data_IF_870188098280
#
_entry.id   IF_870188098280
#
_cell.length_a   1.000
_cell.length_b   1.000
_cell.length_c   1.000
_cell.angle_alpha   90.00
_cell.angle_beta   90.00
_cell.angle_gamma   90.00
#
_symmetry.space_group_name_H-M   'P 1'
#
loop_
_entity.id
_entity.type
_entity.pdbx_description
1 polymer ?
#
# COMPACT_ATOMS: atom_id res chain seq x y z
N UNK A 1 -74.46 -8.54 -14.36
CA UNK A 1 -73.13 -8.49 -15.11
C UNK A 1 -71.84 -7.32 -15.09
N UNK A 2 -72.70 -5.99 -15.94
CA UNK A 2 -71.61 -4.74 -15.69
C UNK A 2 -70.78 -4.46 -14.73
N UNK A 3 -72.16 -4.05 -13.87
CA UNK A 3 -71.35 -3.79 -11.97
C UNK A 3 -70.89 -4.00 -12.17
N UNK A 4 -69.77 -5.76 -11.98
CA UNK A 4 -69.23 -6.25 -11.31
C UNK A 4 -68.20 -6.16 -12.20
N UNK A 5 -67.78 -6.02 -13.70
CA UNK A 5 -66.58 -5.90 -14.40
C UNK A 5 -65.72 -4.24 -13.67
N UNK A 6 -66.93 -3.66 -14.14
CA UNK A 6 -66.21 -2.17 -13.40
C UNK A 6 -65.61 -2.22 -11.94
N UNK A 7 -65.97 -3.18 -11.53
CA UNK A 7 -65.41 -3.16 -9.67
C UNK A 7 -64.05 -3.61 -10.18
N UNK A 8 -64.11 -5.03 -10.85
CA UNK A 8 -62.71 -5.75 -11.04
C UNK A 8 -61.86 -4.42 -11.83
N UNK A 9 -62.16 -3.90 -12.58
CA UNK A 9 -61.15 -3.12 -13.62
C UNK A 9 -60.68 -1.83 -11.90
N UNK A 10 -61.53 -1.26 -11.78
CA UNK A 10 -61.60 -0.05 -11.15
C UNK A 10 -60.50 -0.42 -9.25
N UNK A 11 -60.41 -2.07 -9.39
CA UNK A 11 -59.61 -2.84 -8.09
C UNK A 11 -58.18 -2.55 -8.84
N UNK A 12 -57.84 -3.24 -10.07
CA UNK A 12 -56.82 -3.69 -10.65
C UNK A 12 -56.32 -2.37 -11.53
N UNK A 13 -56.67 -1.17 -11.55
CA UNK A 13 -56.00 -0.02 -11.54
C UNK A 13 -55.72 0.90 -10.43
N UNK A 14 -56.21 0.51 -9.41
CA UNK A 14 -55.77 0.92 -8.20
C UNK A 14 -54.77 -0.24 -7.66
N UNK A 15 -55.09 -1.23 -7.77
CA UNK A 15 -53.63 -2.22 -7.56
C UNK A 15 -52.71 -1.71 -8.40
N UNK A 16 -52.44 -1.41 -9.37
CA UNK A 16 -51.45 -0.83 -10.52
C UNK A 16 -50.89 0.59 -10.01
N UNK A 17 -51.18 1.60 -10.01
CA UNK A 17 -51.07 2.67 -8.94
C UNK A 17 -50.56 2.72 -8.07
N UNK A 18 -51.28 1.71 -7.20
CA UNK A 18 -50.24 1.29 -5.76
C UNK A 18 -49.16 0.90 -5.88
N UNK A 19 -48.67 -0.39 -7.23
CA UNK A 19 -47.66 -0.99 -7.63
C UNK A 19 -46.47 0.21 -8.20
N UNK A 20 -46.98 1.19 -8.71
CA UNK A 20 -46.31 2.06 -9.29
C UNK A 20 -45.74 3.65 -8.38
N UNK A 21 -46.62 3.78 -7.09
CA UNK A 21 -46.12 4.65 -6.29
C UNK A 21 -45.44 3.81 -5.22
N UNK A 22 -45.06 2.55 -5.28
CA UNK A 22 -44.11 1.88 -4.46
C UNK A 22 -42.68 1.90 -5.23
N UNK A 23 -42.78 1.59 -6.57
CA UNK A 23 -41.77 1.48 -7.26
C UNK A 23 -41.35 3.14 -7.27
N UNK A 24 -42.18 4.19 -7.32
CA UNK A 24 -41.58 5.57 -6.82
C UNK A 24 -40.73 5.98 -5.78
N UNK A 25 -41.47 5.46 -5.07
CA UNK A 25 -41.04 5.72 -3.46
C UNK A 25 -39.54 4.99 -3.50
N UNK A 26 -39.14 3.96 -4.26
CA UNK A 26 -38.48 3.28 -4.17
C UNK A 26 -36.67 3.75 -4.68
N UNK A 27 -37.28 3.90 -6.21
CA UNK A 27 -36.46 4.78 -6.77
C UNK A 27 -36.00 5.91 -6.48
N UNK A 28 -36.76 7.29 -5.17
CA UNK A 28 -36.42 7.96 -4.65
C UNK A 28 -35.99 7.63 -3.58
N UNK A 29 -35.91 6.78 -2.69
CA UNK A 29 -34.99 6.78 -1.56
C UNK A 29 -33.63 5.82 -2.18
N UNK A 30 -33.41 4.76 -3.60
CA UNK A 30 -32.44 4.78 -4.08
C UNK A 30 -31.75 6.13 -4.29
N UNK A 31 -32.45 6.89 -5.18
CA UNK A 31 -31.39 8.12 -5.73
C UNK A 31 -30.99 9.33 -4.34
N UNK A 32 -31.83 9.38 -3.51
CA UNK A 32 -31.66 9.68 -2.05
C UNK A 32 -30.05 9.38 -1.70
N UNK A 33 -30.20 8.03 -1.11
CA UNK A 33 -28.92 6.68 -0.92
C UNK A 33 -27.43 7.13 -2.22
N UNK A 34 -27.96 7.37 -3.26
CA UNK A 34 -26.47 7.63 -4.20
C UNK A 34 -25.95 9.20 -4.13
N UNK A 35 -27.11 10.21 -3.76
CA UNK A 35 -26.79 11.64 -3.65
C UNK A 35 -26.00 11.70 -1.80
N UNK A 36 -26.35 11.01 -0.88
CA UNK A 36 -25.80 10.56 0.06
C UNK A 36 -24.32 9.99 0.22
N UNK A 37 -24.40 9.19 -0.95
CA UNK A 37 -23.03 8.34 -0.60
C UNK A 37 -21.94 8.95 -1.51
N UNK A 38 -22.22 9.92 -2.08
CA UNK A 38 -21.52 10.90 -3.26
C UNK A 38 -20.94 11.67 -2.17
N UNK A 39 -21.95 12.37 -1.44
CA UNK A 39 -21.29 13.32 -0.69
C UNK A 39 -20.49 12.93 0.42
N UNK A 40 -20.47 11.72 1.26
CA UNK A 40 -19.50 10.73 2.34
C UNK A 40 -18.43 10.19 1.12
N UNK A 41 -18.17 9.83 0.32
CA UNK A 41 -17.29 9.79 -0.83
C UNK A 41 -16.13 11.06 -0.67
N UNK A 42 -17.14 12.32 -1.12
CA UNK A 42 -15.65 13.22 -1.73
C UNK A 42 -15.21 13.74 -0.40
N UNK A 43 -16.34 13.10 0.81
CA UNK A 43 -15.60 13.54 2.28
C UNK A 43 -14.50 12.89 2.70
N UNK A 44 -14.54 11.86 2.42
CA UNK A 44 -13.55 10.45 2.16
C UNK A 44 -12.55 11.05 1.61
N UNK A 45 -12.37 11.12 0.43
CA UNK A 45 -11.72 11.47 -0.59
C UNK A 45 -10.65 12.74 -0.32
N UNK A 46 -11.47 13.87 0.47
CA UNK A 46 -10.64 14.57 0.91
C UNK A 46 -9.80 14.55 2.06
N UNK A 47 -10.55 13.90 3.28
CA UNK A 47 -9.41 13.31 4.41
C UNK A 47 -8.19 12.57 3.82
N UNK A 48 -8.53 11.53 3.02
CA UNK A 48 -7.60 10.87 3.11
C UNK A 48 -6.56 11.33 2.08
N UNK A 49 -6.75 12.58 1.00
CA UNK A 49 -5.52 13.11 0.63
C UNK A 49 -4.99 14.44 1.82
N UNK A 50 -5.64 14.85 2.82
CA UNK A 50 -4.68 15.56 3.89
C UNK A 50 -4.26 14.92 4.51
N UNK A 51 -4.73 13.40 5.09
CA UNK A 51 -3.67 12.06 5.71
C UNK A 51 -2.72 11.98 5.02
N UNK A 52 -2.80 11.94 4.07
CA UNK A 52 -1.40 11.85 3.51
C UNK A 52 -0.56 12.47 3.07
N UNK A 53 -0.66 14.11 2.78
CA UNK A 53 -0.15 15.21 3.17
C UNK A 53 0.20 15.34 4.17
N UNK A 54 -0.22 15.35 5.20
CA UNK A 54 0.72 15.57 6.87
C UNK A 54 1.25 14.43 6.97
N UNK A 55 1.15 12.96 6.59
CA UNK A 55 1.86 12.22 6.75
C UNK A 55 3.25 12.29 5.91
N UNK A 56 3.24 12.67 4.66
CA UNK A 56 4.81 13.20 3.83
C UNK A 56 5.46 13.96 4.82
N UNK A 57 4.89 15.34 4.96
CA UNK A 57 5.41 16.52 5.99
C UNK A 57 5.75 15.87 7.00
N UNK A 58 5.15 15.34 7.51
CA UNK A 58 5.66 14.42 9.15
C UNK A 58 7.17 13.69 8.86
N UNK A 59 6.79 12.82 7.85
CA UNK A 59 8.25 12.38 7.17
C UNK A 59 9.38 13.11 6.82
N UNK A 60 8.96 14.33 6.42
CA UNK A 60 10.04 15.29 5.90
C UNK A 60 11.12 15.75 6.89
N UNK A 61 9.63 16.56 7.72
CA UNK A 61 10.60 17.31 8.98
C UNK A 61 11.00 16.26 10.33
N UNK A 62 10.84 14.96 10.14
CA UNK A 62 11.71 13.61 10.91
C UNK A 62 13.03 13.63 10.28
N UNK A 63 12.89 13.15 8.90
CA UNK A 63 14.53 13.19 8.39
C UNK A 63 15.30 14.15 8.52
N UNK A 64 14.74 15.36 8.85
CA UNK A 64 15.23 16.73 8.78
C UNK A 64 15.79 17.15 10.05
N UNK A 65 15.02 16.64 10.63
CA UNK A 65 15.41 16.34 12.41
C UNK A 65 16.33 15.67 12.43
N UNK A 66 16.57 14.55 12.03
CA UNK A 66 17.94 13.19 11.79
C UNK A 66 19.17 13.93 11.71
N UNK A 67 19.30 14.70 10.31
CA UNK A 67 20.35 14.66 9.64
C UNK A 67 21.08 16.21 10.21
N UNK A 68 19.72 17.20 11.07
CA UNK A 68 20.33 18.34 11.36
C UNK A 68 21.05 17.92 12.88
N UNK A 69 20.25 17.09 13.47
CA UNK A 69 20.67 16.22 15.38
C UNK A 69 21.95 15.36 15.01
N UNK A 70 22.11 14.96 13.72
CA UNK A 70 23.41 14.32 13.54
C UNK A 70 24.95 15.36 13.09
N UNK A 71 24.70 16.20 12.35
CA UNK A 71 24.88 17.49 11.73
C UNK A 71 25.16 18.28 13.12
N UNK A 72 25.12 18.54 13.88
CA UNK A 72 25.24 19.22 15.31
C UNK A 72 26.25 18.40 16.13
N UNK A 73 25.59 16.97 16.55
CA UNK A 73 27.05 16.05 17.39
C UNK A 73 28.25 16.00 16.27
N UNK A 74 28.08 16.08 14.98
CA UNK A 74 29.64 16.07 14.07
C UNK A 74 30.33 17.60 14.84
N UNK A 75 29.41 18.56 14.27
CA UNK A 75 30.35 19.75 14.71
C UNK A 75 30.65 19.68 16.33
N UNK A 76 30.12 19.30 16.98
CA UNK A 76 30.63 19.23 18.40
C UNK A 76 31.46 18.27 18.89
N UNK A 77 31.94 17.49 17.77
CA UNK A 77 32.73 16.27 18.04
C UNK A 77 34.20 17.21 17.43
N UNK A 78 34.34 17.67 16.05
CA UNK A 78 35.24 18.56 15.80
C UNK A 78 35.43 19.82 16.37
N UNK A 79 34.70 20.80 17.45
CA UNK A 79 35.52 21.50 18.33
C UNK A 79 35.72 21.14 19.39
N UNK A 80 35.58 19.71 20.23
CA UNK A 80 36.22 19.52 21.01
C UNK A 80 37.34 18.83 20.86
N UNK A 81 37.97 17.99 19.20
CA UNK A 81 39.02 17.41 18.47
C UNK A 81 39.81 18.16 18.85
N UNK A 82 39.54 19.85 18.06
CA UNK A 82 40.36 21.01 18.11
C UNK A 82 40.80 21.52 19.38
N UNK A 83 40.47 20.82 20.14
CA UNK A 83 40.47 21.47 22.18
C UNK A 83 41.51 20.39 22.44
N UNK A 84 41.69 19.35 22.39
CA UNK A 84 41.95 17.80 23.10
C UNK A 84 42.56 17.03 21.88
N UNK A 85 43.75 16.33 22.06
CA UNK A 85 44.37 15.45 21.19
C UNK A 85 44.10 14.15 22.05
N UNK A 86 42.76 14.13 21.94
CA UNK A 86 42.25 12.26 22.51
C UNK A 86 40.75 11.94 21.56
N UNK A 87 41.18 10.82 21.01
CA UNK A 87 39.95 10.45 19.64
C UNK A 87 38.99 10.01 20.80
N UNK A 88 37.23 10.79 20.29
CA UNK A 88 36.40 11.26 21.37
C UNK A 88 35.43 9.92 20.88
N UNK A 89 34.43 9.13 21.93
CA UNK A 89 34.37 8.07 21.43
C UNK A 89 32.63 8.82 21.93
N UNK A 90 31.87 8.80 20.97
CA UNK A 90 30.84 9.50 20.77
C UNK A 90 29.80 9.38 21.98
N UNK A 91 29.56 8.27 23.28
CA UNK A 91 28.66 8.17 24.23
C UNK A 91 28.88 9.33 25.54
N UNK A 92 29.48 9.74 24.83
CA UNK A 92 29.83 11.28 26.54
C UNK A 92 29.76 12.39 26.90
N UNK A 93 28.88 13.23 25.53
CA UNK A 93 28.76 14.49 25.28
C UNK A 93 27.54 14.69 26.32
N UNK A 94 27.61 15.52 27.57
CA UNK A 94 26.73 16.00 28.20
C UNK A 94 25.76 16.86 27.65
N UNK A 95 23.98 17.15 27.94
CA UNK A 95 23.49 17.78 27.40
C UNK A 95 24.11 19.60 27.81
N UNK A 96 24.73 19.79 28.41
CA UNK A 96 25.32 20.94 28.65
C UNK A 96 26.49 21.45 28.17
N UNK A 97 26.93 20.84 27.22
CA UNK A 97 27.80 20.54 26.34
C UNK A 97 27.51 21.29 25.32
N UNK A 98 26.51 20.94 24.55
CA UNK A 98 25.36 21.12 23.70
C UNK A 98 25.28 22.48 23.35
N UNK A 99 24.01 22.71 24.52
CA UNK A 99 23.27 24.31 24.39
C UNK A 99 24.37 25.57 24.59
N UNK A 100 25.95 25.08 25.06
CA UNK A 100 26.96 26.11 25.20
C UNK A 100 27.37 26.29 24.04
N UNK A 101 27.58 25.21 22.89
CA UNK A 101 28.30 25.05 22.16
C UNK A 101 27.48 25.62 20.74
N UNK A 102 26.75 25.39 20.26
CA UNK A 102 25.62 25.65 19.24
C UNK A 102 24.15 25.91 19.51
N UNK A 103 23.91 27.23 19.67
CA UNK A 103 22.09 27.47 20.49
C UNK A 103 21.27 27.35 18.98
N UNK A 104 21.70 28.41 18.29
CA UNK A 104 20.69 28.49 16.92
C UNK A 104 20.33 26.76 16.24
N UNK A 105 21.44 25.82 16.69
CA UNK A 105 20.83 24.57 15.77
C UNK A 105 20.13 24.06 16.42
N UNK A 106 20.22 24.51 18.28
CA UNK A 106 19.61 23.28 18.93
C UNK A 106 17.89 24.16 19.24
N UNK A 107 17.88 25.37 18.39
CA UNK A 107 16.71 25.97 18.87
C UNK A 107 16.21 25.82 17.11
N UNK A 108 16.42 25.04 16.38
CA UNK A 108 15.74 25.21 15.00
C UNK A 108 14.94 23.56 15.13
N UNK A 109 16.38 22.37 16.04
CA UNK A 109 15.77 21.09 16.36
C UNK A 109 14.63 21.10 17.53
N UNK A 110 14.54 22.16 18.40
CA UNK A 110 13.15 21.97 18.84
C UNK A 110 11.82 22.58 18.53
N UNK A 111 11.96 23.56 17.30
CA UNK A 111 11.32 24.42 16.34
C UNK A 111 10.74 23.06 15.55
N UNK A 112 11.15 22.29 15.20
CA UNK A 112 11.25 21.21 14.29
C UNK A 112 10.70 19.89 14.71
N UNK A 113 10.49 19.98 16.09
CA UNK A 113 9.56 18.87 17.21
C UNK A 113 8.64 19.63 17.20
N UNK A 114 8.53 20.39 17.50
CA UNK A 114 7.27 21.54 17.66
C UNK A 114 6.37 21.54 16.58
N UNK A 115 6.77 21.64 15.53
CA UNK A 115 5.93 21.38 14.13
C UNK A 115 5.75 19.72 14.11
N UNK A 116 6.28 18.91 14.32
CA UNK A 116 5.92 17.67 14.42
C UNK A 116 4.71 17.48 15.06
N UNK A 117 5.09 17.54 16.71
CA UNK A 117 3.60 18.02 17.41
C UNK A 117 2.56 18.33 16.85
N UNK A 118 2.94 19.50 16.29
CA UNK A 118 1.44 20.27 15.59
C UNK A 118 0.72 19.22 14.76
N UNK A 119 1.32 18.76 13.83
CA UNK A 119 1.17 17.84 12.47
C UNK A 119 0.53 16.74 13.12
N UNK A 120 0.68 16.21 14.19
CA UNK A 120 0.48 15.06 14.50
C UNK A 120 -0.85 15.05 15.02
N UNK A 121 -1.17 16.42 16.00
CA UNK A 121 -2.63 16.86 16.05
C UNK A 121 -3.35 17.12 14.98
N UNK A 122 -2.85 17.15 13.97
CA UNK A 122 -3.60 17.64 13.14
C UNK A 122 -4.03 16.36 12.04
N UNK A 123 -2.92 15.52 12.40
CA UNK A 123 -3.18 13.92 11.79
C UNK A 123 -4.63 13.63 12.62
N UNK A 124 -4.42 13.07 14.21
CA UNK A 124 -5.52 12.49 14.77
C UNK A 124 -7.10 13.27 14.22
N UNK A 125 -7.02 14.64 14.02
CA UNK A 125 -7.87 14.78 14.18
C UNK A 125 -8.65 15.06 12.20
N UNK A 126 -7.43 14.84 11.62
CA UNK A 126 -8.26 14.11 9.95
C UNK A 126 -8.47 13.25 10.44
N UNK A 127 -7.83 11.68 11.24
CA UNK A 127 -8.20 10.68 10.93
C UNK A 127 -9.63 10.09 11.89
N UNK A 128 -9.64 10.85 12.81
CA UNK A 128 -11.16 11.40 13.91
C UNK A 128 -12.29 11.47 11.99
N UNK A 129 -11.70 12.56 11.26
CA UNK A 129 -13.07 12.90 10.25
C UNK A 129 -12.77 11.78 9.49
N UNK A 130 -11.40 11.14 9.16
CA UNK A 130 -12.09 10.00 8.17
C UNK A 130 -12.75 9.01 8.60
N UNK A 131 -12.56 8.34 10.31
CA UNK A 131 -13.34 7.48 10.40
C UNK A 131 -15.02 7.34 10.71
N UNK A 132 -14.92 8.83 10.83
CA UNK A 132 -16.67 9.06 11.38
C UNK A 132 -17.02 9.53 9.83
N UNK A 133 -16.48 9.42 8.50
CA UNK A 133 -16.97 9.04 7.38
C UNK A 133 -17.24 7.53 6.98
N UNK A 134 -16.67 6.87 7.40
CA UNK A 134 -16.63 5.68 6.84
C UNK A 134 -17.43 4.86 8.10
N UNK A 135 -17.97 5.38 9.37
CA UNK A 135 -19.33 5.08 10.00
C UNK A 135 -21.02 5.21 9.45
N UNK A 136 -20.53 6.70 8.56
CA UNK A 136 -21.53 7.02 7.79
C UNK A 136 -22.21 6.13 7.07
N UNK A 137 -20.97 5.83 5.96
CA UNK A 137 -21.08 4.90 5.32
C UNK A 137 -21.17 3.19 6.19
N UNK A 138 -21.39 2.76 7.14
CA UNK A 138 -21.87 1.16 7.60
C UNK A 138 -23.19 1.70 7.88
N UNK A 139 -23.35 2.76 8.27
CA UNK A 139 -25.02 3.39 8.89
C UNK A 139 -26.17 3.53 7.61
N UNK A 140 -25.39 3.72 6.30
CA UNK A 140 -26.39 3.65 5.32
C UNK A 140 -26.13 2.28 4.70
N UNK A 141 -25.11 1.65 4.68
CA UNK A 141 -25.05 0.15 4.06
C UNK A 141 -26.40 -0.89 5.52
N UNK A 142 -26.93 -0.28 6.73
CA UNK A 142 -27.03 -1.25 7.54
C UNK A 142 -26.23 -1.90 8.41
N UNK A 143 -24.93 -1.82 8.50
CA UNK A 143 -23.87 -2.87 9.03
C UNK A 143 -23.86 -2.61 10.83
N UNK A 144 -24.77 -1.87 10.80
CA UNK A 144 -24.33 -1.70 12.36
C UNK A 144 -25.26 -1.76 13.41
N UNK A 145 -25.42 -2.44 14.39
CA UNK A 145 -26.32 -2.72 15.10
C UNK A 145 -27.38 -1.46 15.88
N UNK A 146 -28.53 -1.62 16.46
CA UNK A 146 -29.16 -0.12 16.51
C UNK A 146 -29.02 0.67 18.46
N UNK A 147 -27.49 1.58 18.09
CA UNK A 147 -27.52 1.92 19.37
C UNK A 147 -25.91 2.62 19.24
N UNK A 148 -25.08 1.91 18.27
CA UNK A 148 -23.72 2.47 18.11
C UNK A 148 -23.61 3.94 17.04
N UNK A 149 -23.28 5.34 17.79
CA UNK A 149 -23.67 6.47 17.46
C UNK A 149 -22.21 6.97 17.34
N UNK A 150 -21.07 6.49 18.03
CA UNK A 150 -19.71 7.09 17.82
C UNK A 150 -18.88 6.29 17.77
N UNK A 151 -17.44 7.08 16.90
CA UNK A 151 -16.67 5.84 16.51
C UNK A 151 -16.01 5.17 17.50
N UNK A 152 -16.09 5.66 19.08
CA UNK A 152 -15.34 4.64 20.20
C UNK A 152 -16.31 3.74 20.25
N UNK A 153 -17.49 3.54 20.40
CA UNK A 153 -18.78 2.47 20.64
C UNK A 153 -18.57 1.53 19.20
N UNK A 154 -17.98 1.80 17.70
CA UNK A 154 -17.93 1.31 16.76
C UNK A 154 -17.06 -0.12 16.79
N UNK A 155 -17.28 -0.92 15.80
CA UNK A 155 -16.16 -2.47 15.71
C UNK A 155 -15.00 -1.63 15.45
N UNK A 156 -14.76 -0.52 14.79
CA UNK A 156 -13.49 -0.38 14.19
C UNK A 156 -12.74 0.97 15.32
N UNK A 157 -13.02 0.83 16.64
CA UNK A 157 -12.63 1.45 17.76
C UNK A 157 -11.24 1.15 18.04
N UNK A 158 -11.16 -0.18 17.99
CA UNK A 158 -9.63 -0.55 18.43
C UNK A 158 -8.34 -0.46 17.16
N UNK A 159 -9.14 -0.51 15.62
CA UNK A 159 -8.20 0.01 14.77
C UNK A 159 -7.63 1.75 14.75
N UNK A 160 -8.62 2.35 15.09
CA UNK A 160 -8.75 4.02 15.07
C UNK A 160 -8.32 4.03 16.54
N UNK A 161 -8.25 3.66 17.42
CA UNK A 161 -7.06 3.89 18.98
C UNK A 161 -5.71 3.52 18.77
N UNK A 162 -5.17 2.43 18.01
CA UNK A 162 -4.25 2.16 17.33
C UNK A 162 -3.54 3.36 16.73
N UNK A 163 -4.18 3.74 15.51
CA UNK A 163 -3.33 4.40 14.40
C UNK A 163 -3.63 5.89 15.14
N UNK A 164 -4.40 6.11 16.15
CA UNK A 164 -4.55 7.48 16.99
C UNK A 164 -2.86 7.47 17.90
N UNK A 165 -2.44 6.09 18.22
CA UNK A 165 -1.50 6.01 19.21
C UNK A 165 -0.28 6.14 18.58
N UNK A 166 -0.16 5.02 17.25
CA UNK A 166 1.52 5.57 16.40
C UNK A 166 1.58 7.03 15.84
N UNK A 167 0.43 7.60 15.26
CA UNK A 167 0.49 8.86 14.96
C UNK A 167 0.81 9.64 16.05
N UNK A 168 0.95 9.77 17.49
CA UNK A 168 1.01 10.55 18.53
C UNK A 168 2.17 10.07 18.92
N UNK A 169 2.88 8.63 18.23
CA UNK A 169 3.95 8.52 19.17
C UNK A 169 5.37 9.21 17.91
N UNK A 170 6.03 10.18 18.58
CA UNK A 170 7.13 11.29 18.08
C UNK A 170 8.14 11.67 19.01
N UNK A 171 8.84 11.95 18.91
CA UNK A 171 10.41 12.44 19.91
C UNK A 171 9.55 14.05 20.40
N UNK A 172 9.25 14.28 21.17
CA UNK A 172 8.82 15.72 22.35
C UNK A 172 9.95 16.36 22.14
N UNK A 173 9.36 17.68 22.08
CA UNK A 173 10.67 18.66 21.99
C UNK A 173 11.04 18.93 23.42
N UNK A 174 12.35 19.21 23.36
CA UNK A 174 13.24 19.31 24.80
C UNK A 174 13.60 18.24 25.30
N UNK A 175 13.29 17.05 24.61
CA UNK A 175 13.54 15.81 25.35
C UNK A 175 15.25 14.82 24.97
N UNK A 176 15.59 15.98 24.25
CA UNK A 176 17.60 15.79 23.23
C UNK A 176 18.11 15.04 24.11
N UNK A 177 17.90 15.31 26.07
CA UNK A 177 19.12 14.74 26.56
C UNK A 177 18.69 13.15 27.15
N UNK A 178 17.12 12.90 26.64
CA UNK A 178 17.01 11.47 27.39
C UNK A 178 16.70 10.47 26.10
N UNK A 179 16.40 11.29 25.00
CA UNK A 179 16.29 10.28 23.88
C UNK A 179 17.49 10.06 22.53
N UNK A 180 17.97 8.99 22.06
CA UNK A 180 18.75 8.92 20.88
C UNK A 180 18.14 9.56 19.67
N UNK A 181 18.59 10.24 18.36
CA UNK A 181 18.18 10.65 17.42
C UNK A 181 17.57 9.73 16.78
N UNK A 182 17.71 8.53 16.84
CA UNK A 182 16.95 7.20 15.85
C UNK A 182 15.50 7.07 16.63
N UNK A 183 15.31 7.28 17.60
CA UNK A 183 13.70 7.96 18.13
C UNK A 183 12.68 8.61 16.64
N UNK A 184 13.25 9.30 16.29
CA UNK A 184 12.76 9.99 14.79
C UNK A 184 12.56 9.14 13.70
N UNK A 185 12.84 8.05 13.36
CA UNK A 185 12.56 7.28 12.62
C UNK A 185 11.37 6.75 12.91
N UNK A 186 10.92 6.31 14.06
CA UNK A 186 9.17 6.18 14.36
C UNK A 186 8.05 6.66 13.19
N UNK A 187 8.05 8.18 13.22
CA UNK A 187 7.05 8.95 11.81
C UNK A 187 7.35 8.14 10.83
N UNK A 188 8.37 7.67 10.47
CA UNK A 188 8.33 6.58 8.90
C UNK A 188 7.49 5.91 8.94
N UNK A 189 7.04 5.35 10.23
CA UNK A 189 5.98 3.91 10.31
C UNK A 189 4.64 4.48 9.50
N UNK A 190 4.45 5.96 9.44
CA UNK A 190 3.53 6.28 9.18
C UNK A 190 2.87 6.53 7.97
N UNK A 191 3.84 5.72 6.55
CA UNK A 191 3.50 5.84 5.68
C UNK A 191 2.64 4.65 5.39
N UNK A 192 2.13 3.98 6.25
CA UNK A 192 1.11 2.47 6.07
C UNK A 192 -0.24 3.37 5.26
N UNK A 193 -0.37 5.06 6.11
CA UNK A 193 -1.41 5.59 5.48
C UNK A 193 -1.60 5.94 3.98
N UNK A 194 -0.85 5.51 3.64
CA UNK A 194 -0.95 5.90 1.62
C UNK A 194 -1.95 4.40 1.53
N UNK A 195 -2.03 3.54 2.45
CA UNK A 195 -2.92 2.66 2.15
C UNK A 195 -4.55 2.90 1.97
N UNK A 196 -4.49 4.08 2.53
CA UNK A 196 -5.99 5.03 3.11
C UNK A 196 -6.01 5.63 1.67
N UNK A 197 -5.35 6.47 0.98
CA UNK A 197 -5.62 6.92 -0.17
C UNK A 197 -5.23 6.26 -1.30
N UNK A 198 -4.72 4.93 -1.58
CA UNK A 198 -4.87 4.15 -2.60
C UNK A 198 -6.72 3.54 -2.37
N UNK A 199 -7.19 2.85 -1.36
CA UNK A 199 -8.10 2.64 -1.23
C UNK A 199 -9.51 3.97 -1.49
N UNK A 200 -9.22 5.17 -0.79
CA UNK A 200 -10.24 6.42 -1.49
C UNK A 200 -10.40 6.29 -2.73
N UNK A 201 -9.32 6.44 -3.61
CA UNK A 201 -9.12 6.91 -5.04
C UNK A 201 -9.58 5.79 -5.94
N UNK A 202 -9.36 4.23 -5.75
CA UNK A 202 -10.15 3.70 -5.98
C UNK A 202 -11.73 3.79 -6.70
N UNK A 203 -11.63 3.70 -8.18
CA UNK A 203 -13.09 4.03 -9.04
C UNK A 203 -13.52 2.93 -8.47
N UNK A 204 -13.74 1.68 -8.58
CA UNK A 204 -14.18 0.51 -7.92
C UNK A 204 -15.36 0.80 -6.78
N UNK A 205 -14.76 2.05 -5.52
CA UNK A 205 -15.05 1.62 -4.44
C UNK A 205 -16.44 2.58 -4.40
N UNK A 206 -16.80 3.45 -4.88
CA UNK A 206 -18.16 4.16 -5.03
C UNK A 206 -19.19 4.06 -6.25
N UNK A 207 -18.30 3.70 -7.44
CA UNK A 207 -19.12 3.22 -8.74
C UNK A 207 -20.24 2.64 -8.39
N UNK A 208 -21.43 3.65 -9.11
CA UNK A 208 -22.74 2.82 -8.95
C UNK A 208 -22.98 1.43 -9.34
N UNK A 209 -22.39 0.93 -10.41
CA UNK A 209 -22.51 -0.14 -11.16
C UNK A 209 -21.79 -1.38 -9.97
N UNK A 210 -21.08 -1.08 -9.08
CA UNK A 210 -20.52 -1.77 -8.34
C UNK A 210 -21.18 -1.97 -7.06
N UNK A 211 -22.21 -1.04 -6.24
CA UNK A 211 -22.76 -0.87 -5.23
C UNK A 211 -24.28 -1.76 -5.76
N UNK A 212 -24.66 -1.47 -7.10
CA UNK A 212 -25.53 -2.35 -8.10
C UNK A 212 -25.19 -3.90 -7.72
N UNK A 213 -24.10 -4.55 -8.26
CA UNK A 213 -23.63 -5.52 -8.84
C UNK A 213 -23.61 -6.17 -6.78
N UNK A 214 -22.96 -5.60 -5.91
CA UNK A 214 -22.68 -5.60 -4.50
C UNK A 214 -24.31 -6.46 -4.13
N UNK A 215 -25.45 -5.61 -4.35
CA UNK A 215 -26.16 -5.83 -3.43
C UNK A 215 -26.94 -7.06 -4.08
N UNK A 216 -26.39 -7.32 -6.06
CA UNK A 216 -27.42 -8.26 -6.31
C UNK A 216 -26.45 -9.83 -6.13
N UNK A 217 -24.76 -9.55 -5.94
CA UNK A 217 -24.09 -11.19 -6.14
C UNK A 217 -24.06 -11.28 -4.52
N UNK A 218 -24.72 -9.76 -3.39
CA UNK A 218 -24.12 -10.29 -2.06
C UNK A 218 -22.61 -10.49 -2.18
N UNK A 219 -21.75 -9.89 -2.89
CA UNK A 219 -20.46 -10.25 -2.53
C UNK A 219 -19.94 -8.74 -1.40
N UNK A 220 -19.68 -8.82 -0.60
CA UNK A 220 -18.96 -7.83 0.08
C UNK A 220 -17.36 -7.29 -0.50
N UNK A 221 -17.11 -6.03 -0.78
CA UNK A 221 -15.86 -6.02 -1.30
C UNK A 221 -15.34 -5.53 0.11
N UNK A 222 -14.28 -6.76 -0.15
CA UNK A 222 -13.45 -6.17 0.96
C UNK A 222 -12.58 -5.06 0.60
N UNK A 223 -11.40 -4.84 1.57
CA UNK A 223 -10.59 -3.65 1.72
C UNK A 223 -8.98 -3.90 0.78
N UNK A 224 -8.85 -5.61 0.68
CA UNK A 224 -8.06 -6.19 0.13
C UNK A 224 -8.29 -6.14 -1.26
N UNK A 225 -9.55 -6.28 -1.18
CA UNK A 225 -10.35 -6.36 -2.76
C UNK A 225 -9.60 -4.95 -3.65
N UNK A 226 -9.57 -3.90 -3.29
CA UNK A 226 -9.64 -2.87 -3.41
C UNK A 226 -8.02 -2.33 -3.66
N UNK A 227 -7.33 -2.74 -2.58
CA UNK A 227 -6.09 -2.35 -3.56
C UNK A 227 -5.34 -3.31 -4.39
N UNK A 228 -5.77 -4.77 -4.58
CA UNK A 228 -5.64 -6.07 -5.58
C UNK A 228 -5.53 -5.08 -6.92
N UNK A 229 -7.00 -4.53 -6.33
CA UNK A 229 -7.65 -4.30 -8.44
C UNK A 229 -6.57 -3.05 -9.05
N UNK A 230 -6.24 -2.15 -7.81
CA UNK A 230 -4.75 -1.05 -8.34
C UNK A 230 -3.55 -2.16 -8.73
N UNK A 231 -3.35 -2.76 -7.81
CA UNK A 231 -2.04 -3.72 -8.68
C UNK A 231 -2.44 -4.15 -9.86
N UNK A 232 -3.28 -4.92 -10.10
CA UNK A 232 -4.22 -5.69 -11.91
C UNK A 232 -3.71 -4.58 -12.55
N UNK A 233 -4.32 -3.41 -11.92
CA UNK A 233 -4.07 -2.53 -13.63
C UNK A 233 -3.01 -2.35 -13.72
N UNK A 234 -1.83 -1.90 -13.04
CA UNK A 234 -0.74 -1.40 -13.12
C UNK A 234 0.63 -2.25 -12.50
N UNK A 235 0.63 -3.95 -12.57
CA UNK A 235 1.88 -4.48 -12.11
C UNK A 235 2.46 -4.21 -11.61
N UNK A 236 3.38 -3.64 -13.18
CA UNK A 236 4.87 -3.84 -13.18
C UNK A 236 5.51 -2.24 -12.74
N UNK A 237 4.40 -1.33 -12.59
CA UNK A 237 4.44 0.24 -12.08
C UNK A 237 4.40 -0.22 -10.91
N UNK A 238 3.57 -0.55 -9.93
CA UNK A 238 3.45 -0.86 -8.53
C UNK A 238 4.26 -1.51 -7.92
N UNK A 239 4.90 -2.71 -8.74
CA UNK A 239 6.32 -3.56 -8.09
C UNK A 239 7.47 -3.06 -8.19
N UNK A 240 7.87 -1.54 -9.31
CA UNK A 240 8.72 -1.42 -9.75
C UNK A 240 8.52 0.20 -8.33
N UNK A 241 7.63 0.81 -8.03
CA UNK A 241 7.54 1.87 -7.01
C UNK A 241 8.09 1.54 -6.08
N UNK A 242 7.54 0.09 -5.56
CA UNK A 242 7.65 -0.67 -4.00
C UNK A 242 8.99 -1.03 -3.77
N UNK A 243 9.67 -1.37 -5.06
CA UNK A 243 11.03 -1.55 -5.25
C UNK A 243 11.84 -0.22 -4.73
N UNK A 244 11.94 0.58 -5.38
CA UNK A 244 12.54 1.83 -5.11
C UNK A 244 12.27 2.36 -4.05
N UNK A 245 10.79 2.07 -3.37
CA UNK A 245 10.13 2.99 -1.66
C UNK A 245 11.12 1.52 -0.85
N UNK A 246 11.17 0.46 -0.96
CA UNK A 246 11.94 -0.60 -0.24
C UNK A 246 13.70 0.19 -0.37
N UNK A 247 14.10 0.38 -1.38
CA UNK A 247 15.83 0.73 -1.81
C UNK A 247 16.19 1.84 -0.93
N UNK A 248 15.67 3.08 -1.40
CA UNK A 248 15.76 4.25 -0.76
C UNK A 248 14.94 3.83 0.80
N UNK A 249 13.93 3.87 0.82
CA UNK A 249 13.46 4.10 2.58
C UNK A 249 13.89 2.68 3.24
N UNK A 250 14.61 1.87 3.50
CA UNK A 250 14.86 0.25 3.90
C UNK A 250 16.67 1.06 4.13
N UNK A 251 17.43 1.74 3.03
CA UNK A 251 18.71 2.14 3.11
C UNK A 251 18.80 3.46 3.69
N UNK A 252 17.99 4.14 3.79
CA UNK A 252 18.08 4.89 4.85
C UNK A 252 17.72 5.11 6.69
N UNK A 253 16.87 4.04 6.61
CA UNK A 253 17.01 3.23 8.30
C UNK A 253 18.20 2.89 8.72
N UNK A 254 18.77 2.45 7.39
CA UNK A 254 19.93 1.16 8.32
C UNK A 254 20.77 2.10 7.94
N UNK A 255 20.93 2.98 7.08
CA UNK A 255 22.21 4.17 7.54
C UNK A 255 22.42 5.00 8.72
N UNK A 256 20.58 5.22 9.32
CA UNK A 256 20.99 6.01 10.39
C UNK A 256 21.17 5.05 11.36
N UNK A 257 20.66 3.73 11.43
CA UNK A 257 21.14 2.27 12.68
C UNK A 257 22.62 2.59 12.63
N UNK A 258 23.28 2.05 11.38
CA UNK A 258 24.69 2.13 11.15
C UNK A 258 25.76 3.35 11.69
N UNK A 259 25.12 4.74 11.29
CA UNK A 259 25.41 5.69 11.77
C UNK A 259 26.23 6.03 13.69
N UNK A 260 24.94 5.70 14.03
CA UNK A 260 24.87 5.44 15.49
C UNK A 260 25.99 5.01 16.27
N UNK A 261 26.53 3.59 15.12
CA UNK A 261 27.30 2.56 15.87
C UNK A 261 28.73 2.63 15.35
N UNK A 262 28.79 3.39 13.83
CA UNK A 262 29.93 3.59 13.65
C UNK A 262 30.78 5.28 14.08
N UNK A 263 31.89 5.28 14.28
CA UNK A 263 32.71 6.25 14.30
C UNK A 263 33.59 6.62 12.79
N UNK A 264 33.04 6.35 11.47
CA UNK A 264 33.68 6.41 10.63
C UNK A 264 32.66 7.03 9.98
N UNK A 265 33.17 7.86 8.30
CA UNK A 265 32.95 8.14 7.18
C UNK A 265 31.75 7.05 6.39
N UNK A 266 30.94 6.78 7.15
CA UNK A 266 29.50 6.07 6.24
C UNK A 266 28.95 7.01 5.62
N UNK A 267 28.95 6.24 4.83
CA UNK A 267 28.21 7.18 3.12
C UNK A 267 26.78 6.75 3.20
N UNK A 268 25.61 7.44 2.47
CA UNK A 268 24.37 6.62 2.72
C UNK A 268 24.46 6.02 1.14
N UNK A 269 25.05 6.42 0.42
CA UNK A 269 25.33 5.64 -0.76
C UNK A 269 25.38 4.31 -0.31
N UNK A 270 26.35 4.06 0.25
CA UNK A 270 26.95 2.45 0.52
C UNK A 270 25.64 1.61 1.00
N UNK A 271 24.89 2.22 1.87
CA UNK A 271 23.90 2.02 2.74
C UNK A 271 22.56 1.48 1.70
N UNK A 272 22.25 2.54 0.64
CA UNK A 272 21.83 2.15 -0.15
C UNK A 272 22.18 0.81 -1.73
N UNK A 273 23.13 0.77 -1.99
CA UNK A 273 23.63 -0.15 -2.24
C UNK A 273 23.85 -1.77 -1.37
N UNK A 274 23.75 -1.49 -0.36
CA UNK A 274 23.57 -2.58 0.77
C UNK A 274 22.46 -3.57 0.70
N UNK A 275 21.28 -2.22 0.48
CA UNK A 275 20.00 -2.69 0.72
C UNK A 275 19.15 -2.91 -0.72
N UNK A 276 20.08 -2.47 -2.06
CA UNK A 276 20.04 -3.03 -3.41
C UNK A 276 20.68 -4.62 -3.83
N UNK A 277 21.66 -5.12 -3.25
CA UNK A 277 22.08 -6.57 -3.13
C UNK A 277 21.54 -7.27 -2.33
N UNK A 278 20.95 -6.31 -0.98
CA UNK A 278 20.48 -7.34 -0.22
C UNK A 278 18.89 -7.99 -0.71
N UNK A 279 18.06 -7.07 -1.72
CA UNK A 279 16.64 -7.24 -1.77
C UNK A 279 16.53 -8.36 -3.29
N UNK A 280 17.84 -8.11 -4.08
CA UNK A 280 18.33 -9.29 -4.94
C UNK A 280 18.73 -10.17 -4.50
N UNK A 281 19.18 -10.22 -3.35
CA UNK A 281 19.46 -11.82 -2.56
C UNK A 281 20.63 -11.83 -3.51
N UNK A 282 21.33 -10.93 -4.04
CA UNK A 282 22.62 -10.93 -4.18
C UNK A 282 23.98 -11.59 -3.31
N UNK A 283 23.90 -10.81 -2.09
CA UNK A 283 24.86 -10.65 -1.23
C UNK A 283 26.16 -10.66 -1.28
N UNK A 284 27.19 -9.93 -1.88
CA UNK A 284 28.39 -9.48 -2.19
C UNK A 284 29.27 -9.61 -0.98
N UNK A 285 28.75 -8.98 -0.01
CA UNK A 285 29.58 -9.27 1.08
C UNK A 285 30.50 -8.21 1.10
N UNK A 286 30.60 -7.04 0.15
CA UNK A 286 31.26 -5.57 0.49
C UNK A 286 31.32 -5.10 1.55
N UNK A 287 29.90 -4.67 1.90
CA UNK A 287 29.34 -3.50 2.81
C UNK A 287 28.50 -4.72 3.86
N UNK A 288 28.58 -4.87 5.09
CA UNK A 288 27.89 -5.23 6.36
C UNK A 288 27.19 -4.48 6.92
N UNK A 289 26.04 -5.10 7.37
CA UNK A 289 25.83 -3.79 8.93
C UNK A 289 26.19 -4.60 9.96
N UNK A 290 27.01 -3.92 10.42
CA UNK A 290 27.50 -3.80 12.48
C UNK A 290 26.51 -3.48 12.92
N UNK A 291 25.47 -2.66 13.19
CA UNK A 291 24.68 -2.75 13.94
C UNK A 291 23.40 -3.32 14.19
N UNK A 292 22.78 -4.33 15.23
CA UNK A 292 21.61 -5.22 15.11
C UNK A 292 20.61 -4.39 14.93
N UNK A 293 20.06 -3.15 15.08
CA UNK A 293 18.99 -2.33 14.29
C UNK A 293 19.43 -2.79 12.38
N UNK A 294 20.65 -2.50 12.26
CA UNK A 294 20.92 -2.86 10.62
C UNK A 294 20.84 -3.77 10.29
N UNK A 295 21.06 -4.72 10.40
CA UNK A 295 20.72 -6.43 10.53
C UNK A 295 19.70 -6.88 10.35
N UNK A 296 18.53 -6.33 11.17
CA UNK A 296 17.30 -6.56 11.02
C UNK A 296 16.42 -6.22 10.05
N UNK A 297 16.87 -5.14 9.41
CA UNK A 297 16.57 -4.28 8.53
C UNK A 297 16.98 -4.95 6.82
N UNK A 298 18.39 -4.95 7.17
CA UNK A 298 18.85 -5.80 6.04
C UNK A 298 17.62 -7.10 6.11
N UNK A 299 17.69 -7.97 7.16
CA UNK A 299 17.29 -9.16 6.70
C UNK A 299 15.69 -9.20 6.57
N UNK A 300 15.07 -8.32 6.83
CA UNK A 300 13.78 -7.89 5.78
C UNK A 300 13.78 -7.62 4.56
N UNK A 301 14.53 -6.86 4.29
CA UNK A 301 15.01 -6.08 3.18
C UNK A 301 15.17 -7.62 2.14
N UNK A 302 15.68 -8.46 2.53
CA UNK A 302 15.85 -9.75 1.76
C UNK A 302 14.64 -10.51 1.84
N UNK A 303 13.82 -10.35 2.91
CA UNK A 303 12.57 -11.51 2.80
C UNK A 303 11.40 -10.52 1.84
N UNK A 304 11.23 -9.19 1.84
CA UNK A 304 10.45 -8.34 1.28
C UNK A 304 11.35 -8.51 -0.54
N UNK A 305 12.30 -8.54 -0.75
CA UNK A 305 12.99 -9.18 -2.20
C UNK A 305 12.27 -10.65 -2.93
N UNK A 306 12.49 -10.87 -1.15
CA UNK A 306 11.78 -12.65 -2.17
C UNK A 306 10.27 -12.36 -2.65
N UNK A 307 9.82 -11.98 -1.45
CA UNK A 307 8.38 -11.74 -1.89
C UNK A 307 8.30 -10.97 -3.41
N UNK A 308 8.86 -9.94 -3.07
CA UNK A 308 8.65 -9.01 -4.89
C UNK A 308 9.48 -9.96 -5.98
N UNK A 309 10.33 -10.58 -6.15
CA UNK A 309 10.86 -11.79 -6.83
C UNK A 309 9.43 -12.38 -6.92
N UNK A 310 8.60 -13.23 -6.18
CA UNK A 310 7.70 -13.84 -6.55
C UNK A 310 6.30 -13.36 -7.14
N UNK A 311 5.92 -12.07 -6.83
CA UNK A 311 4.73 -11.07 -7.58
C UNK A 311 5.56 -11.31 -8.75
N UNK A 312 7.00 -10.31 -9.36
CA UNK A 312 6.75 -9.96 -10.42
C UNK A 312 7.09 -11.36 -11.43
N UNK A 313 7.10 -12.79 -10.91
CA UNK A 313 7.21 -13.87 -11.64
C UNK A 313 5.29 -13.93 -12.05
N UNK A 314 4.50 -13.83 -11.17
CA UNK A 314 3.11 -13.70 -11.22
C UNK A 314 2.73 -12.83 -12.55
N UNK A 315 3.37 -11.78 -12.63
CA UNK A 315 3.23 -10.77 -13.19
C UNK A 315 3.66 -10.77 -14.62
N UNK A 316 4.79 -11.85 -14.55
CA UNK A 316 5.59 -12.37 -16.22
C UNK A 316 4.86 -13.15 -16.53
N UNK A 317 3.95 -13.87 -15.51
CA UNK A 317 3.27 -15.24 -16.33
C UNK A 317 2.13 -14.65 -16.98
N UNK A 318 1.65 -13.88 -16.08
CA UNK A 318 0.05 -13.43 -16.68
C UNK A 318 0.47 -12.55 -18.09
N UNK A 319 1.50 -11.79 -18.44
CA UNK A 319 2.38 -11.40 -19.92
C UNK A 319 2.47 -12.34 -20.75
N UNK A 320 2.96 -13.20 -20.41
CA UNK A 320 3.34 -14.72 -21.58
C UNK A 320 1.97 -15.23 -21.46
N UNK A 321 1.17 -15.12 -20.60
CA UNK A 321 -0.07 -16.21 -20.92
C UNK A 321 -0.78 -15.69 -22.29
N UNK A 322 -0.89 -17.08 -23.33
CA UNK A 322 -1.54 -16.75 -24.59
C UNK A 322 -2.38 -16.78 -24.19
N UNK A 323 -3.31 -15.42 -24.73
CA UNK A 323 -5.10 -15.14 -24.56
C UNK A 323 -5.88 -16.23 -25.66
N UNK A 324 -7.32 -16.20 -24.89
CA UNK A 324 -7.86 -17.60 -25.61
C UNK A 324 -8.24 -17.61 -27.01
N UNK A 325 -8.01 -16.51 -27.47
CA UNK A 325 -8.09 -16.29 -29.26
C UNK A 325 -7.07 -16.66 -29.93
N UNK A 326 -5.91 -16.24 -29.19
CA UNK A 326 -4.48 -17.04 -30.14
C UNK A 326 -4.32 -18.74 -29.41
N UNK A 327 -4.88 -19.22 -28.52
CA UNK A 327 -4.73 -20.71 -27.90
C UNK A 327 -5.75 -21.33 -29.11
N UNK A 328 -7.09 -20.32 -29.57
CA UNK A 328 -7.78 -21.20 -30.61
C UNK A 328 -7.29 -21.08 -31.68
N UNK A 329 -6.51 -20.21 -32.50
CA UNK A 329 -6.06 -20.32 -33.46
C UNK A 329 -4.64 -21.40 -33.59
N UNK A 330 -3.78 -21.42 -32.00
CA UNK A 330 -2.56 -21.87 -32.08
C UNK A 330 -3.08 -23.43 -32.15
N UNK A 331 -4.30 -24.02 -31.28
CA UNK A 331 -4.71 -25.36 -31.28
C UNK A 331 -5.47 -25.70 -32.99
N UNK A 332 -5.84 -24.70 -33.97
CA UNK A 332 -6.38 -25.02 -35.43
C UNK A 332 -5.05 -25.39 -36.46
N UNK A 333 -4.16 -25.24 -35.96
CA UNK A 333 -2.75 -25.14 -36.39
C UNK A 333 -1.97 -26.13 -36.43
N UNK A 334 -2.08 -26.13 -34.89
CA UNK A 334 -1.99 -27.75 -34.70
C UNK A 334 -2.42 -29.05 -35.05
N UNK A 335 -3.49 -28.74 -34.72
CA UNK A 335 -4.30 -29.62 -35.57
C UNK A 335 -4.07 -29.88 -37.18
N UNK A 336 -4.28 -28.67 -38.13
CA UNK A 336 -4.07 -28.85 -39.37
C UNK A 336 -2.55 -29.81 -39.41
N UNK A 337 -1.71 -29.59 -39.23
CA UNK A 337 -0.15 -30.46 -38.98
C UNK A 337 0.03 -31.66 -38.77
N UNK A 338 -0.98 -31.82 -37.38
CA UNK A 338 -0.58 -33.16 -37.12
C UNK A 338 -1.57 -34.11 -37.80
N UNK A 339 -2.93 -33.44 -38.69
CA UNK A 339 -3.42 -34.30 -39.97
C UNK A 339 -2.57 -34.35 -40.93
N UNK A 340 -1.74 -33.50 -41.28
CA UNK A 340 -0.93 -33.37 -42.62
C UNK A 340 0.06 -34.63 -42.03
N UNK A 341 0.98 -34.52 -41.06
CA UNK A 341 1.47 -35.88 -40.44
C UNK A 341 1.04 -37.26 -40.67
N UNK A 342 -0.11 -37.30 -40.14
CA UNK A 342 -1.12 -38.67 -39.96
C UNK A 342 -1.11 -39.16 -41.52
N UNK A 343 -1.17 -38.27 -42.64
CA UNK A 343 -1.53 -38.42 -44.19
C UNK A 343 -0.40 -38.91 -44.77
N UNK A 344 0.81 -38.19 -44.16
CA UNK A 344 2.81 -38.39 -44.73
C UNK A 344 2.97 -39.98 -44.13
N UNK A 345 2.21 -40.06 -42.80
CA UNK A 345 3.01 -41.49 -42.09
C UNK A 345 2.26 -42.58 -42.83
N UNK A 346 0.61 -42.45 -43.06
CA UNK A 346 -0.26 -43.47 -43.77
C UNK A 346 0.61 -43.77 -44.85
N UNK A 347 0.36 -42.36 -46.00
CA UNK A 347 1.49 -42.65 -47.36
C UNK A 347 2.79 -43.85 -47.32
N UNK A 348 2.87 -43.51 -46.33
CA UNK A 348 4.79 -43.84 -46.39
C UNK A 348 4.26 -45.83 -45.27
N UNK A 349 3.34 -45.76 -44.75
CA UNK A 349 3.05 -46.84 -44.71
C UNK A 349 2.88 -48.13 -45.93
N UNK A 350 1.61 -47.17 -46.72
CA UNK A 350 1.10 -47.57 -47.66
C UNK A 350 2.29 -48.05 -49.18
N UNK A 351 3.06 -46.90 -48.97
CA UNK A 351 4.64 -47.53 -50.07
C UNK A 351 5.55 -48.24 -50.16
N UNK A 352 5.36 -48.84 -48.35
CA UNK A 352 6.34 -50.01 -47.91
C UNK A 352 5.76 -51.45 -48.17
N UNK A 353 4.31 -51.31 -48.13
CA UNK A 353 3.81 -52.30 -48.12
C UNK A 353 3.74 -52.80 -49.74
N UNK A 354 3.36 -51.76 -50.41
CA UNK A 354 3.28 -52.15 -52.29
C UNK A 354 4.64 -52.24 -52.30
N UNK A 355 5.59 -52.19 -51.70
CA UNK A 355 7.29 -52.25 -52.10
C UNK A 355 7.40 -53.86 -51.90
N UNK A 356 6.82 -54.17 -50.43
CA UNK A 356 7.31 -56.00 -50.34
C UNK A 356 6.22 -56.69 -51.29
N UNK A 357 4.97 -55.81 -51.51
CA UNK A 357 4.62 -56.93 -51.93
C UNK A 357 4.82 -57.04 -53.92
N UNK A 358 5.61 -55.99 -54.27
CA UNK A 358 6.40 -56.22 -55.29
C UNK A 358 7.03 -57.09 -55.50
N UNK A 359 8.10 -56.97 -54.16
CA UNK A 359 9.48 -57.30 -54.22
C UNK A 359 8.89 -59.52 -54.08
N UNK A 360 7.96 -59.70 -53.17
CA UNK A 360 7.24 -60.59 -53.28
C UNK A 360 6.30 -61.62 -54.72
N UNK A 361 6.27 -60.83 -55.57
CA UNK A 361 5.64 -60.83 -57.01
C UNK A 361 6.60 -61.57 -58.27
N UNK A 362 7.76 -60.79 -57.79
CA UNK A 362 8.63 -60.85 -58.79
C UNK A 362 10.20 -61.96 -58.23
N UNK A 363 9.86 -62.38 -57.06
CA UNK A 363 10.74 -63.63 -56.83
C UNK A 363 9.67 -64.87 -57.73
#
# INVERSE_FOLDING_TARGET
MQKSKDKFFHALLKAASRGFQDRLKDLKEFQVRDILLSRIHAHLTKYSRIIFSLCALSVIIAVIDIETSYARNNILCLKILNGTSMSCRLEQFTYKDIRKTCPRILFFTSFLKLSLAIISIFMNYALYQYYTGELRVMRIKRYLIRGQTGVLTSPMAVLFILECILCTIHMPPGFDASFRPEWQLIPMIRLYQVIKLLKEHNELRYHRLTNVLSSLVKITFEDTFLIKTHFLKHPAQVLLAIYFFCVFGLGYVVFVFERANMSGTLKLENMVWLVVVSITNLGFGDVVPMSPGGRIFVGIASILGTLLTALMIGVMRDWLEIPPNERRILAAIKRQRFHRLKMEAAARKVIIILSIDYLFYNQ
#
